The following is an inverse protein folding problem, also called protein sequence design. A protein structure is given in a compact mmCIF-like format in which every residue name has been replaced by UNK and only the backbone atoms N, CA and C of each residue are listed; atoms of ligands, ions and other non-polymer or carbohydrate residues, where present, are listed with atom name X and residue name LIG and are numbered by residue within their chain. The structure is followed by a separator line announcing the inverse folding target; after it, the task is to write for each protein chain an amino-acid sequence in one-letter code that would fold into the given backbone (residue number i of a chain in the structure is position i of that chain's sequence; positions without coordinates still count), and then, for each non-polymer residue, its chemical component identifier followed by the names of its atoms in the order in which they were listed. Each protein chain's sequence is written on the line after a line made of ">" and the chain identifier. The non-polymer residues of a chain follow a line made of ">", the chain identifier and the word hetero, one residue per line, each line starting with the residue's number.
data_IF_629163638891
#
_entry.id   IF_629163638891
#
_cell.length_a   1.000
_cell.length_b   1.000
_cell.length_c   1.000
_cell.angle_alpha   90.00
_cell.angle_beta   90.00
_cell.angle_gamma   90.00
#
_symmetry.space_group_name_H-M   'P 1'
#
loop_
_entity.id
_entity.type
_entity.pdbx_description
1 polymer ?
#
# COMPACT_ATOMS: atom_id res chain seq x y z
N UNK A 1 -52.08 59.19 -19.82
CA UNK A 1 -50.03 59.10 -18.80
C UNK A 1 -49.63 57.95 -19.14
N UNK A 2 -48.73 58.48 -19.36
CA UNK A 2 -47.30 57.73 -19.33
C UNK A 2 -47.08 56.33 -20.06
N UNK A 3 -46.47 56.43 -21.46
CA UNK A 3 -45.09 55.56 -22.02
C UNK A 3 -45.17 53.97 -21.84
N UNK A 4 -45.15 52.94 -22.62
CA UNK A 4 -44.87 51.76 -22.69
C UNK A 4 -43.45 51.88 -23.53
N UNK A 5 -42.40 51.51 -23.39
CA UNK A 5 -40.95 51.37 -23.63
C UNK A 5 -40.55 49.93 -24.27
N UNK A 6 -40.25 49.94 -25.33
CA UNK A 6 -40.19 48.44 -26.28
C UNK A 6 -38.72 48.53 -26.04
N UNK A 7 -37.74 47.98 -25.01
CA UNK A 7 -36.72 48.03 -25.04
C UNK A 7 -36.57 46.02 -25.87
N UNK A 8 -36.11 46.21 -26.97
CA UNK A 8 -35.14 45.07 -27.25
C UNK A 8 -34.25 44.73 -26.86
N UNK A 9 -34.19 43.66 -25.85
CA UNK A 9 -32.86 42.85 -25.45
C UNK A 9 -32.30 41.17 -26.33
N UNK A 10 -31.58 41.40 -27.50
CA UNK A 10 -31.02 40.64 -27.88
C UNK A 10 -30.01 40.03 -27.10
N UNK A 11 -30.61 39.14 -26.60
CA UNK A 11 -29.63 38.46 -25.50
C UNK A 11 -28.63 37.24 -26.91
N UNK A 12 -27.24 38.05 -26.96
CA UNK A 12 -26.40 36.93 -27.70
C UNK A 12 -26.51 35.67 -26.85
N UNK A 13 -26.40 34.53 -27.47
CA UNK A 13 -26.50 33.53 -27.06
C UNK A 13 -25.33 33.22 -27.32
N UNK A 14 -23.90 33.63 -26.50
CA UNK A 14 -22.61 33.27 -26.60
C UNK A 14 -22.69 31.61 -26.05
N UNK A 15 -22.78 30.85 -27.39
CA UNK A 15 -22.30 29.50 -27.24
C UNK A 15 -21.36 29.47 -26.45
N UNK A 16 -20.85 29.11 -25.16
CA UNK A 16 -19.59 28.38 -24.54
C UNK A 16 -19.58 27.42 -25.14
N UNK A 17 -18.27 27.37 -25.83
CA UNK A 17 -17.27 25.82 -26.51
C UNK A 17 -16.92 25.21 -25.13
N UNK A 18 -17.98 24.71 -24.43
CA UNK A 18 -17.79 23.89 -23.18
C UNK A 18 -17.56 22.25 -23.62
N UNK A 19 -17.34 22.13 -25.09
CA UNK A 19 -18.18 20.58 -25.71
C UNK A 19 -16.91 19.70 -25.97
N UNK A 20 -15.80 19.75 -25.66
CA UNK A 20 -15.05 18.50 -25.80
C UNK A 20 -13.68 18.15 -24.78
N UNK A 21 -13.30 19.63 -24.19
CA UNK A 21 -12.38 19.40 -23.30
C UNK A 21 -12.87 19.16 -22.01
N UNK A 22 -13.36 19.64 -21.43
CA UNK A 22 -13.91 18.88 -20.06
C UNK A 22 -14.75 17.61 -20.02
N UNK A 23 -15.20 17.27 -20.89
CA UNK A 23 -15.96 16.11 -21.08
C UNK A 23 -14.80 15.08 -21.46
N UNK A 24 -13.35 15.40 -22.36
CA UNK A 24 -12.49 14.18 -21.62
C UNK A 24 -11.94 13.56 -20.79
N UNK A 25 -12.18 15.32 -19.97
CA UNK A 25 -10.96 15.15 -18.63
C UNK A 25 -11.83 14.40 -17.67
N UNK A 26 -13.32 14.66 -17.74
CA UNK A 26 -14.09 14.15 -16.64
C UNK A 26 -14.17 12.48 -17.07
N UNK A 27 -14.04 12.15 -18.41
CA UNK A 27 -14.24 10.65 -18.62
C UNK A 27 -13.01 10.49 -18.03
N UNK A 28 -11.84 10.30 -18.59
CA UNK A 28 -10.13 10.31 -18.22
C UNK A 28 -10.08 10.07 -16.36
N UNK A 29 -11.13 10.91 -16.01
CA UNK A 29 -10.87 11.07 -14.44
C UNK A 29 -11.54 9.76 -14.15
N UNK A 30 -12.46 9.49 -14.46
CA UNK A 30 -13.67 8.13 -13.92
C UNK A 30 -12.84 7.03 -14.38
N UNK A 31 -12.11 6.81 -15.87
CA UNK A 31 -11.44 5.47 -16.27
C UNK A 31 -10.41 5.20 -15.01
N UNK A 32 -9.33 6.51 -14.71
CA UNK A 32 -8.68 6.40 -13.60
C UNK A 32 -8.88 5.71 -12.60
N UNK A 33 -9.94 6.75 -11.83
CA UNK A 33 -10.78 6.14 -10.95
C UNK A 33 -11.14 4.45 -10.49
N UNK A 34 -12.09 4.12 -11.73
CA UNK A 34 -12.01 2.37 -11.91
C UNK A 34 -10.46 1.52 -12.08
N UNK A 35 -9.68 2.27 -12.84
CA UNK A 35 -8.14 1.68 -12.58
C UNK A 35 -7.94 1.49 -11.28
N UNK A 36 -7.35 2.02 -10.50
CA UNK A 36 -7.35 2.12 -8.88
C UNK A 36 -8.29 1.39 -8.14
N UNK A 37 -9.33 1.49 -8.08
CA UNK A 37 -10.41 0.71 -7.57
C UNK A 37 -10.36 -0.33 -8.09
N UNK A 38 -10.19 -1.19 -8.88
CA UNK A 38 -9.77 -2.29 -9.76
C UNK A 38 -8.74 -3.21 -9.15
N UNK A 39 -7.74 -2.36 -8.83
CA UNK A 39 -6.31 -2.48 -8.22
C UNK A 39 -6.55 -3.13 -6.73
N UNK A 40 -6.99 -2.56 -6.01
CA UNK A 40 -7.28 -2.08 -4.65
C UNK A 40 -7.71 -3.14 -4.69
N UNK A 41 -9.56 -3.48 -5.50
CA UNK A 41 -10.38 -4.54 -4.78
C UNK A 41 -9.18 -5.72 -4.82
N UNK A 42 -8.23 -6.09 -6.00
CA UNK A 42 -7.42 -6.87 -6.24
C UNK A 42 -7.12 -7.10 -5.11
N UNK A 43 -5.88 -6.33 -4.69
CA UNK A 43 -4.87 -6.09 -3.31
C UNK A 43 -5.68 -6.51 -2.36
N UNK A 44 -7.01 -6.13 -1.87
CA UNK A 44 -7.82 -6.95 -0.39
C UNK A 44 -8.33 -7.79 -0.89
N UNK A 45 -7.92 -8.54 -1.75
CA UNK A 45 -8.38 -10.21 -1.84
C UNK A 45 -7.11 -11.10 -1.75
N UNK A 46 -6.08 -10.21 -2.20
CA UNK A 46 -4.82 -10.95 -1.40
C UNK A 46 -4.41 -11.59 0.19
N UNK A 47 -4.82 -10.66 0.84
CA UNK A 47 -4.87 -11.08 1.84
C UNK A 47 -5.87 -12.44 2.75
N UNK A 48 -6.21 -13.15 1.38
CA UNK A 48 -7.08 -14.62 1.42
C UNK A 48 -6.21 -15.24 1.00
N UNK A 49 -5.12 -15.52 0.35
CA UNK A 49 -3.97 -16.07 -0.23
C UNK A 49 -2.72 -16.88 0.58
N UNK A 50 -2.88 -17.56 0.23
CA UNK A 50 -1.79 -18.64 1.11
C UNK A 50 -0.60 -18.61 0.05
N UNK A 51 0.69 -18.19 0.18
CA UNK A 51 1.78 -18.09 0.04
C UNK A 51 2.75 -17.99 0.54
N UNK A 52 4.57 -17.90 -0.16
CA UNK A 52 5.52 -17.67 0.26
C UNK A 52 6.29 -16.81 -0.72
N UNK A 53 6.44 -15.86 -0.73
CA UNK A 53 6.90 -14.27 -1.38
C UNK A 53 8.29 -14.03 -1.06
N UNK A 54 9.27 -13.39 -1.60
CA UNK A 54 10.42 -13.11 -1.38
C UNK A 54 10.87 -11.65 -2.37
N UNK A 55 10.61 -10.86 -0.95
CA UNK A 55 10.64 -8.88 -1.57
C UNK A 55 12.15 -8.93 -1.64
N UNK A 56 12.93 -8.31 -2.79
CA UNK A 56 13.58 -7.33 -2.20
C UNK A 56 13.17 -5.76 -2.03
N UNK A 57 14.06 -5.19 -1.21
CA UNK A 57 13.42 -3.80 -0.82
C UNK A 57 14.62 -2.74 -1.32
N UNK A 58 14.19 -1.36 -1.54
CA UNK A 58 15.28 -0.44 -2.10
C UNK A 58 16.24 -0.15 -1.33
N UNK A 59 16.42 -0.51 -0.28
CA UNK A 59 18.08 -0.58 0.34
C UNK A 59 19.03 -2.36 0.08
N UNK A 60 18.57 -3.25 -0.77
CA UNK A 60 18.71 -3.76 -1.17
C UNK A 60 18.90 -5.32 -0.24
N UNK A 61 17.81 -4.86 0.70
CA UNK A 61 17.79 -6.18 2.06
C UNK A 61 16.49 -6.68 1.30
N UNK A 62 16.50 -8.33 1.74
CA UNK A 62 15.28 -9.19 1.30
C UNK A 62 14.46 -9.61 2.73
N UNK A 63 13.07 -9.59 2.44
CA UNK A 63 12.06 -10.17 3.09
C UNK A 63 11.07 -10.88 2.80
N UNK A 64 11.32 -12.09 2.96
CA UNK A 64 10.11 -12.98 3.44
C UNK A 64 8.56 -12.94 3.47
N UNK A 65 7.68 -12.63 3.03
CA UNK A 65 6.40 -12.75 3.28
C UNK A 65 5.68 -14.46 3.48
N UNK A 66 5.35 -14.73 4.82
CA UNK A 66 4.65 -16.03 4.14
C UNK A 66 3.38 -15.78 4.73
N UNK A 67 2.47 -15.98 4.18
CA UNK A 67 0.82 -16.02 4.45
C UNK A 67 0.10 -17.52 4.40
N UNK A 68 -0.43 -17.42 5.51
CA UNK A 68 -1.79 -18.80 5.37
C UNK A 68 -2.75 -18.25 6.33
N UNK A 69 -3.81 -17.56 6.22
CA UNK A 69 -4.59 -16.78 6.79
C UNK A 69 -5.52 -17.42 7.80
N UNK A 70 -5.79 -17.12 8.67
CA UNK A 70 -5.36 -15.75 9.75
C UNK A 70 -3.87 -15.78 9.99
N UNK A 71 -2.88 -16.03 9.52
CA UNK A 71 -2.08 -16.33 9.84
C UNK A 71 -0.77 -15.58 8.66
N UNK A 72 0.61 -15.00 9.25
CA UNK A 72 1.16 -14.07 8.16
C UNK A 72 2.57 -13.83 9.27
N UNK A 73 3.52 -13.85 8.50
CA UNK A 73 4.79 -14.04 8.77
C UNK A 73 5.79 -13.01 7.90
N UNK A 74 6.42 -12.13 8.50
CA UNK A 74 7.22 -11.06 7.91
C UNK A 74 8.37 -11.33 8.33
N UNK A 75 9.47 -11.90 8.00
CA UNK A 75 11.12 -12.79 7.70
C UNK A 75 12.20 -11.44 7.19
N UNK A 76 12.30 -10.36 8.35
CA UNK A 76 13.55 -9.48 7.34
C UNK A 76 14.72 -9.63 7.52
N UNK A 77 16.04 -8.74 7.51
CA UNK A 77 17.17 -8.68 8.12
C UNK A 77 17.31 -8.00 9.35
N UNK A 78 16.83 -7.72 9.73
CA UNK A 78 16.55 -6.84 11.36
C UNK A 78 15.90 -7.89 12.37
N UNK A 79 14.73 -8.29 11.60
CA UNK A 79 13.78 -8.83 12.80
C UNK A 79 12.92 -9.93 12.23
N UNK A 80 11.67 -10.94 13.23
CA UNK A 80 10.66 -11.26 12.69
C UNK A 80 9.29 -10.62 12.80
N UNK A 81 8.27 -10.40 12.20
CA UNK A 81 7.06 -10.27 12.79
C UNK A 81 6.04 -11.45 12.37
N UNK A 82 5.27 -11.95 13.24
CA UNK A 82 4.56 -12.99 13.18
C UNK A 82 3.26 -12.61 13.55
N UNK A 83 1.90 -12.98 12.85
CA UNK A 83 0.72 -12.89 13.46
C UNK A 83 0.01 -14.20 13.28
N UNK A 84 -0.35 -14.85 14.45
CA UNK A 84 -1.09 -15.10 14.55
C UNK A 84 -2.64 -15.40 14.77
N UNK A 85 -3.29 -16.18 15.25
CA UNK A 85 -4.70 -16.10 15.84
C UNK A 85 -4.80 -15.41 16.65
N UNK A 86 -4.02 -16.15 17.77
CA UNK A 86 -4.20 -15.84 19.20
C UNK A 86 -3.20 -14.69 19.43
N UNK A 87 -2.67 -14.57 18.59
CA UNK A 87 -0.98 -13.37 19.22
C UNK A 87 -0.03 -12.57 18.04
N UNK A 88 0.35 -11.71 18.22
CA UNK A 88 1.49 -10.84 17.81
C UNK A 88 3.05 -11.00 18.42
N UNK A 89 3.53 -11.39 17.39
CA UNK A 89 5.02 -11.26 17.75
C UNK A 89 5.94 -10.37 17.09
N UNK A 90 6.75 -10.03 17.91
CA UNK A 90 7.68 -8.95 17.23
C UNK A 90 9.46 -9.54 17.84
N UNK A 91 10.15 -10.19 16.80
CA UNK A 91 11.12 -10.58 17.23
C UNK A 91 12.68 -9.71 16.90
N UNK A 92 13.33 -9.18 17.38
CA UNK A 92 14.62 -8.81 17.08
C UNK A 92 15.91 -9.10 17.81
N UNK A 93 17.08 -8.52 17.22
CA UNK A 93 18.31 -8.99 17.94
C UNK A 93 19.05 -10.45 17.11
N UNK A 94 20.57 -10.72 17.34
CA UNK A 94 21.34 -11.72 16.50
C UNK A 94 20.37 -13.02 16.32
N UNK A 95 20.73 -14.15 15.41
CA UNK A 95 20.47 -15.30 15.80
C UNK A 95 20.15 -16.47 17.17
N UNK A 96 21.46 -16.09 18.07
CA UNK A 96 21.88 -16.31 19.03
C UNK A 96 21.33 -16.01 20.41
N UNK A 97 20.43 -14.76 20.55
CA UNK A 97 19.90 -13.95 21.16
C UNK A 97 18.84 -13.30 20.97
N UNK A 98 17.64 -13.86 20.31
CA UNK A 98 16.60 -13.37 20.04
C UNK A 98 15.80 -13.27 20.77
N UNK A 99 14.87 -11.98 21.31
CA UNK A 99 14.08 -11.69 21.71
C UNK A 99 12.80 -10.88 21.03
N UNK A 100 11.50 -11.58 21.40
CA UNK A 100 10.10 -12.50 20.84
C UNK A 100 9.33 -10.92 22.21
N UNK A 101 9.02 -10.13 21.60
CA UNK A 101 8.28 -9.23 22.10
C UNK A 101 6.46 -9.96 22.32
N UNK A 102 5.90 -10.85 22.94
CA UNK A 102 4.24 -11.35 22.58
C UNK A 102 3.09 -9.87 22.81
N UNK A 103 2.14 -9.98 21.99
CA UNK A 103 0.91 -9.10 22.49
C UNK A 103 -0.13 -9.70 22.17
N UNK A 104 -1.49 -9.84 22.41
CA UNK A 104 -2.49 -10.28 22.12
C UNK A 104 -2.94 -9.59 20.66
N UNK A 105 -3.49 -10.66 19.74
CA UNK A 105 -4.24 -10.07 18.72
C UNK A 105 -5.54 -9.17 19.18
N UNK A 106 -5.18 -7.65 19.18
CA UNK A 106 -6.23 -7.20 19.55
C UNK A 106 -7.02 -6.66 18.19
N UNK A 107 -7.83 -7.31 18.35
CA UNK A 107 -9.17 -7.33 17.44
C UNK A 107 -10.10 -5.97 16.83
N UNK A 108 -9.38 -5.23 16.19
CA UNK A 108 -9.89 -3.74 16.63
C UNK A 108 -9.17 -2.80 16.53
N UNK A 109 -7.49 -2.87 16.79
CA UNK A 109 -6.98 -1.51 16.47
C UNK A 109 -5.41 -2.19 16.53
N UNK A 110 -5.15 -2.02 15.38
CA UNK A 110 -3.45 -1.93 14.93
C UNK A 110 -3.77 -0.97 13.83
N UNK A 111 -3.55 0.66 13.81
CA UNK A 111 -3.68 1.37 12.84
C UNK A 111 -2.92 1.25 11.45
N UNK A 112 -3.36 1.60 10.41
CA UNK A 112 -2.01 1.52 9.27
C UNK A 112 -1.14 1.59 9.76
N UNK A 113 -0.89 2.69 9.75
CA UNK A 113 0.63 3.54 10.52
C UNK A 113 1.16 2.93 11.48
N UNK A 114 0.56 1.95 12.61
CA UNK A 114 1.47 1.05 13.56
C UNK A 114 1.85 -0.43 12.48
N UNK A 115 1.08 -0.83 11.78
CA UNK A 115 1.37 -1.96 11.17
C UNK A 115 2.55 -1.44 9.93
N UNK A 116 2.19 -0.59 9.10
CA UNK A 116 3.74 0.08 8.98
C UNK A 116 4.87 0.30 9.60
N UNK A 117 4.77 1.29 10.78
CA UNK A 117 6.04 0.96 11.52
C UNK A 117 6.62 0.16 12.09
N UNK A 118 5.99 -1.00 12.16
CA UNK A 118 6.29 -2.48 12.51
C UNK A 118 6.93 -3.30 11.10
N UNK A 119 6.41 -3.25 10.53
CA UNK A 119 6.95 -4.05 9.18
C UNK A 119 7.95 -3.23 8.79
N UNK A 120 8.06 -1.89 8.54
CA UNK A 120 9.51 -1.27 8.72
C UNK A 120 10.23 -1.53 9.36
N UNK A 121 10.15 -1.82 10.87
CA UNK A 121 11.56 -2.18 11.88
C UNK A 121 11.96 -3.29 11.43
N UNK A 122 11.18 -4.43 10.94
CA UNK A 122 11.40 -5.80 10.67
C UNK A 122 11.79 -5.76 9.19
N UNK A 123 11.24 -5.49 8.53
CA UNK A 123 11.43 -5.68 7.09
C UNK A 123 12.44 -5.01 6.23
N UNK A 124 13.21 -3.93 7.38
CA UNK A 124 13.76 -2.79 6.76
C UNK A 124 13.41 -1.63 6.33
N UNK A 125 14.05 -0.27 6.75
CA UNK A 125 13.05 0.71 6.26
C UNK A 125 13.45 0.72 4.77
N UNK A 126 11.99 1.49 4.29
CA UNK A 126 11.84 1.43 2.98
C UNK A 126 10.81 0.07 2.75
N UNK A 127 10.90 -0.58 3.19
CA UNK A 127 9.41 -2.25 3.10
C UNK A 127 7.90 -1.49 3.00
N UNK A 128 7.10 -1.82 2.05
CA UNK A 128 5.50 -1.49 2.15
C UNK A 128 4.92 -2.62 2.03
N UNK A 129 4.32 -3.28 3.28
CA UNK A 129 3.23 -4.16 2.43
C UNK A 129 1.99 -4.28 1.30
N UNK A 130 1.33 -5.24 1.15
CA UNK A 130 0.54 -5.05 0.59
C UNK A 130 -0.51 -4.05 0.93
N UNK A 131 -1.00 -3.81 2.56
CA UNK A 131 -2.29 -3.12 2.89
C UNK A 131 -1.78 -1.73 2.90
N UNK A 132 -0.19 -1.21 3.39
CA UNK A 132 0.21 -0.29 3.13
C UNK A 132 0.24 0.44 1.22
N UNK A 133 0.55 -0.57 0.46
CA UNK A 133 0.12 0.16 -0.90
C UNK A 133 -1.15 0.04 -1.19
N UNK A 134 -2.18 -0.02 -0.32
CA UNK A 134 -3.34 -0.71 -0.74
C UNK A 134 -4.39 0.77 -0.08
N UNK A 135 -3.42 1.32 1.13
CA UNK A 135 -4.35 2.36 1.94
C UNK A 135 -3.40 4.03 1.13
N UNK A 136 -2.19 3.56 0.35
CA UNK A 136 -1.37 5.11 -0.39
C UNK A 136 -2.33 4.59 -1.99
N UNK A 137 -3.01 3.55 -2.24
CA UNK A 137 -3.56 3.53 -3.31
C UNK A 137 -5.59 4.22 -3.48
N UNK A 138 -5.66 3.75 -2.25
CA UNK A 138 -7.46 4.16 -1.70
C UNK A 138 -6.99 5.79 -1.36
N UNK A 139 -6.02 6.23 -0.66
CA UNK A 139 -5.97 6.93 -0.80
C UNK A 139 -5.77 8.64 -1.81
N UNK A 140 -4.94 7.81 -2.69
CA UNK A 140 -4.45 8.96 -4.10
C UNK A 140 -5.72 8.81 -5.09
N UNK A 141 -6.82 7.59 -5.34
CA UNK A 141 -7.84 7.24 -5.91
C UNK A 141 -9.11 8.37 -5.63
N UNK A 142 -8.87 9.44 -4.70
CA UNK A 142 -9.80 10.76 -4.32
C UNK A 142 -9.07 11.61 -4.04
N UNK A 143 -8.20 11.89 -4.79
CA UNK A 143 -7.22 13.12 -5.09
C UNK A 143 -7.17 13.92 -6.40
N UNK A 144 -7.68 15.11 -6.45
CA UNK A 144 -8.13 15.89 -7.70
C UNK A 144 -6.73 16.37 -8.33
N UNK A 145 -6.51 16.00 -9.70
CA UNK A 145 -5.17 16.11 -10.43
C UNK A 145 -4.29 14.90 -10.67
N UNK A 146 -4.75 14.12 -10.10
CA UNK A 146 -3.72 13.25 -9.95
C UNK A 146 -3.29 12.54 -11.51
N UNK A 147 -2.94 12.29 -12.31
CA UNK A 147 -2.05 11.14 -13.49
C UNK A 147 -2.09 9.74 -13.29
N UNK A 148 -3.24 9.34 -13.69
CA UNK A 148 -2.74 7.79 -13.97
C UNK A 148 -2.19 7.02 -15.56
N UNK A 149 -1.27 6.24 -15.34
CA UNK A 149 -0.95 5.28 -16.93
C UNK A 149 -1.29 4.16 -16.24
N UNK A 150 -1.54 3.13 -17.15
CA UNK A 150 -1.42 1.83 -16.87
C UNK A 150 -0.64 1.21 -17.70
N UNK A 151 0.20 0.36 -17.06
CA UNK A 151 1.16 -0.54 -17.89
C UNK A 151 1.16 -2.24 -17.51
N UNK A 152 1.32 -3.31 -18.18
CA UNK A 152 1.76 -4.45 -17.45
C UNK A 152 3.38 -4.92 -17.59
N UNK A 153 3.75 -5.61 -16.68
CA UNK A 153 4.86 -6.42 -16.45
C UNK A 153 4.64 -7.98 -16.37
N UNK A 154 6.34 -8.43 -16.13
CA UNK A 154 6.32 -9.49 -16.29
C UNK A 154 7.21 -9.59 -14.84
N UNK A 155 6.72 -9.99 -13.31
CA UNK A 155 8.11 -9.92 -12.19
C UNK A 155 7.69 -11.14 -11.81
N UNK A 156 9.17 -11.61 -11.49
CA UNK A 156 9.00 -13.41 -10.99
C UNK A 156 8.20 -14.29 -11.36
N UNK A 157 7.89 -14.43 -12.59
CA UNK A 157 6.44 -15.15 -13.43
C UNK A 157 5.36 -15.11 -13.38
N UNK A 158 5.24 -13.70 -12.68
CA UNK A 158 3.74 -13.13 -12.67
C UNK A 158 3.27 -12.46 -13.08
N UNK A 159 2.72 -12.66 -14.08
CA UNK A 159 2.38 -10.92 -14.77
C UNK A 159 1.44 -10.37 -14.20
N UNK A 160 1.22 -9.07 -14.37
CA UNK A 160 1.07 -7.76 -13.17
C UNK A 160 0.61 -6.69 -14.06
N UNK A 161 -0.41 -6.17 -13.42
CA UNK A 161 -0.87 -4.91 -14.55
C UNK A 161 -0.44 -4.03 -13.15
N UNK A 162 -0.30 -2.37 -14.04
CA UNK A 162 0.65 -1.72 -13.16
C UNK A 162 0.42 -0.07 -13.59
N UNK A 163 0.39 0.50 -12.62
CA UNK A 163 -0.12 1.67 -12.56
C UNK A 163 0.66 2.66 -12.56
N UNK A 164 1.30 3.80 -12.75
CA UNK A 164 2.00 4.92 -12.87
C UNK A 164 0.95 5.81 -11.91
N UNK A 165 1.22 6.59 -10.87
CA UNK A 165 0.09 7.51 -9.94
C UNK A 165 1.33 8.87 -9.49
N UNK A 166 1.33 9.55 -10.61
CA UNK A 166 1.78 11.14 -10.54
C UNK A 166 1.34 11.93 -10.55
N UNK A 167 1.86 13.52 -9.95
CA UNK A 167 0.97 14.76 -9.66
C UNK A 167 0.45 14.87 -8.42
N UNK A 168 0.51 14.02 -7.50
CA UNK A 168 -0.19 13.84 -6.14
C UNK A 168 0.14 15.22 -5.46
N UNK A 169 -0.75 16.68 -5.27
CA UNK A 169 -0.56 17.63 -4.68
C UNK A 169 0.09 17.07 -3.32
N UNK A 170 1.00 17.78 -2.89
CA UNK A 170 1.78 18.02 -1.74
C UNK A 170 1.43 19.18 -0.88
N UNK A 171 0.25 19.15 -0.20
CA UNK A 171 -0.12 19.99 0.81
C UNK A 171 0.38 19.81 2.46
N UNK A 172 0.31 20.63 3.16
CA UNK A 172 0.68 20.30 4.86
C UNK A 172 -0.70 19.59 5.16
N UNK A 173 -1.61 19.08 4.74
CA UNK A 173 -2.68 18.10 4.86
C UNK A 173 -2.69 16.99 6.12
N UNK A 174 -2.68 16.39 7.15
CA UNK A 174 -2.27 15.52 7.51
C UNK A 174 -2.78 13.86 7.63
N UNK A 175 -3.85 14.18 6.25
CA UNK A 175 -4.63 13.16 5.54
C UNK A 175 -3.82 13.25 4.22
N UNK A 176 -2.63 13.75 3.77
CA UNK A 176 -2.04 13.85 2.55
C UNK A 176 -1.59 12.20 1.87
N UNK A 177 -1.58 12.17 1.16
CA UNK A 177 -0.86 10.58 0.38
C UNK A 177 0.51 10.97 1.31
N UNK A 178 1.49 10.07 1.48
CA UNK A 178 2.57 10.28 2.08
C UNK A 178 3.59 10.20 0.85
N UNK A 179 3.00 10.29 -0.26
CA UNK A 179 4.13 9.45 -1.32
C UNK A 179 4.25 10.87 -2.64
N UNK A 180 5.18 11.80 -3.02
CA UNK A 180 5.14 12.43 -4.24
C UNK A 180 4.63 11.56 -5.56
N UNK A 181 4.76 10.64 -5.65
CA UNK A 181 4.67 9.51 -7.28
C UNK A 181 4.76 8.01 -5.97
N UNK A 182 4.01 7.52 -6.89
CA UNK A 182 4.53 5.88 -6.86
C UNK A 182 3.82 4.85 -7.97
N UNK A 183 5.00 3.95 -8.25
CA UNK A 183 4.31 2.65 -9.23
C UNK A 183 3.89 1.28 -8.73
N UNK A 184 3.42 1.53 -8.62
CA UNK A 184 2.91 -0.06 -8.15
C UNK A 184 2.15 -1.19 -9.40
N UNK A 185 2.20 -2.71 -8.73
CA UNK A 185 2.03 -4.08 -9.37
C UNK A 185 1.25 -4.64 -9.01
N UNK A 186 0.41 -5.28 -9.55
CA UNK A 186 -0.41 -6.14 -8.92
C UNK A 186 -0.37 -7.39 -9.73
N UNK A 187 -0.31 -8.42 -9.51
CA UNK A 187 -0.46 -9.87 -10.48
C UNK A 187 -2.06 -10.02 -10.30
N UNK A 188 -2.05 -11.11 -11.12
CA UNK A 188 -3.81 -11.58 -11.19
C UNK A 188 -4.84 -11.76 -10.31
N UNK A 189 -3.84 -12.40 -9.02
CA UNK A 189 -4.22 -13.16 -7.76
C UNK A 189 -4.30 -12.21 -6.90
N UNK A 190 -3.50 -10.77 -7.02
CA UNK A 190 -4.08 -9.97 -6.11
C UNK A 190 -2.50 -9.25 -5.41
N UNK A 191 -1.55 -10.51 -5.71
CA UNK A 191 -0.27 -10.20 -4.97
C UNK A 191 0.32 -9.19 -5.48
N UNK A 192 0.74 -8.10 -4.63
CA UNK A 192 2.32 -6.74 -4.70
C UNK A 192 2.77 -7.70 -5.48
N UNK A 193 3.58 -7.23 -6.52
CA UNK A 193 4.62 -7.86 -7.55
C UNK A 193 5.62 -6.14 -6.84
N UNK A 194 5.22 -5.49 -7.44
CA UNK A 194 6.24 -3.86 -7.10
C UNK A 194 5.51 -2.69 -6.43
N UNK A 195 6.01 -2.60 -5.63
CA UNK A 195 5.81 -0.77 -5.37
C UNK A 195 7.15 -0.05 -5.01
N UNK A 196 7.20 0.92 -5.87
CA UNK A 196 8.10 2.19 -6.09
C UNK A 196 7.83 3.59 -5.65
N UNK A 197 8.08 3.99 -4.85
CA UNK A 197 7.83 5.53 -4.02
C UNK A 197 8.60 6.57 -3.71
N UNK A 198 8.24 7.82 -3.81
CA UNK A 198 8.98 8.62 -2.75
C UNK A 198 8.27 9.29 -1.57
N UNK A 199 8.78 8.75 -0.52
CA UNK A 199 8.26 9.51 0.64
C UNK A 199 8.48 11.51 0.78
N UNK A 200 7.46 11.54 1.65
CA UNK A 200 7.77 12.88 2.12
C UNK A 200 9.13 13.49 2.41
N UNK A 201 9.67 12.64 3.32
CA UNK A 201 11.61 12.81 3.68
C UNK A 201 11.68 12.49 2.14
N UNK A 202 11.70 12.76 1.08
CA UNK A 202 12.60 12.24 -0.25
C UNK A 202 13.25 10.37 0.29
N UNK A 203 12.96 9.69 1.12
CA UNK A 203 13.51 8.38 1.00
C UNK A 203 12.69 7.24 0.00
N UNK A 204 13.44 6.91 -0.97
CA UNK A 204 12.95 5.46 -1.34
C UNK A 204 12.17 4.88 -0.67
N UNK A 205 10.74 4.15 -1.10
CA UNK A 205 10.16 3.33 -0.51
C UNK A 205 9.38 2.12 -1.12
N UNK A 206 9.49 0.83 -1.23
CA UNK A 206 9.31 -0.08 -2.40
C UNK A 206 10.04 -0.97 -1.99
N UNK A 207 9.09 -2.28 -2.85
CA UNK A 207 9.56 -3.58 -2.44
C UNK A 207 9.62 -4.39 -4.28
N UNK A 208 10.05 -5.01 -4.46
CA UNK A 208 9.65 -5.96 -5.70
C UNK A 208 9.84 -7.63 -5.74
N UNK A 209 9.08 -8.03 -5.87
CA UNK A 209 9.20 -9.53 -5.87
C UNK A 209 9.86 -10.01 -6.43
N UNK A 210 10.93 -10.67 -5.75
CA UNK A 210 11.84 -11.78 -6.86
C UNK A 210 11.52 -13.45 -6.41
N UNK A 211 10.60 -13.82 -6.16
CA UNK A 211 10.38 -15.39 -6.03
C UNK A 211 8.90 -15.34 -5.38
N UNK A 212 8.23 -16.50 -5.77
CA UNK A 212 6.74 -16.57 -5.44
C UNK A 212 6.44 -18.48 -5.31
N UNK A 213 5.91 -18.56 -4.03
CA UNK A 213 5.42 -20.14 -3.79
C UNK A 213 4.54 -20.05 -3.82
N UNK A 214 3.28 -21.05 -3.76
CA UNK A 214 2.10 -21.23 -3.08
C UNK A 214 2.11 -22.24 -1.58
N UNK A 215 3.30 -22.38 -2.01
CA UNK A 215 3.71 -23.34 -0.55
C UNK A 215 3.68 -22.80 0.54
N UNK A 216 3.87 -23.08 2.16
CA UNK A 216 3.96 -22.20 2.90
C UNK A 216 4.94 -23.15 3.90
N UNK A 217 6.13 -22.63 4.70
CA UNK A 217 6.84 -23.35 6.35
C UNK A 217 5.96 -22.79 6.81
N UNK A 218 5.44 -23.75 7.93
CA UNK A 218 4.07 -23.32 9.10
C UNK A 218 5.66 -22.84 10.17
N UNK A 219 7.27 -23.38 10.31
CA UNK A 219 7.55 -22.72 10.85
C UNK A 219 7.99 -21.24 11.05
N UNK A 220 7.51 -20.54 9.54
CA UNK A 220 7.30 -19.07 9.98
C UNK A 220 6.67 -18.33 10.68
N UNK A 221 5.81 -19.41 11.47
CA UNK A 221 4.36 -18.82 12.17
C UNK A 221 4.55 -19.22 13.62
N UNK A 222 6.42 -19.46 13.69
CA UNK A 222 6.44 -19.29 15.54
C UNK A 222 7.59 -18.58 15.62
N UNK A 223 7.93 -18.30 16.96
CA UNK A 223 8.89 -17.60 17.28
C UNK A 223 9.99 -18.60 16.95
N UNK A 224 11.48 -18.19 16.23
CA UNK A 224 12.73 -18.79 16.50
C UNK A 224 12.94 -19.58 17.63
N UNK A 225 13.50 -20.66 17.35
CA UNK A 225 13.44 -22.08 18.89
C UNK A 225 15.00 -20.69 19.49
N UNK A 226 14.80 -21.09 21.06
CA UNK A 226 15.58 -20.29 21.93
C UNK A 226 15.18 -18.99 22.11
N UNK A 227 14.23 -18.31 21.43
CA UNK A 227 13.88 -17.06 21.56
C UNK A 227 13.61 -16.77 22.48
N UNK A 228 14.20 -15.73 23.63
CA UNK A 228 13.42 -14.91 25.16
C UNK A 228 11.95 -14.45 24.68
N UNK A 229 11.00 -14.88 24.88
CA UNK A 229 9.45 -14.47 24.90
C UNK A 229 9.17 -13.31 26.36
N UNK A 230 8.69 -12.08 26.24
CA UNK A 230 8.40 -11.15 26.98
C UNK A 230 7.16 -10.50 26.73
N UNK A 231 6.47 -10.76 27.45
CA UNK A 231 4.86 -10.25 27.18
C UNK A 231 4.79 -8.66 27.11
N UNK A 232 4.11 -7.93 26.12
CA UNK A 232 3.70 -6.58 25.93
C UNK A 232 2.33 -6.58 26.35
N UNK A 233 1.80 -5.32 27.42
CA UNK A 233 0.67 -5.03 27.19
C UNK A 233 -0.25 -4.52 26.00
N UNK A 234 0.51 -4.21 25.22
CA UNK A 234 0.51 -3.22 24.09
C UNK A 234 1.06 -3.76 22.57
N UNK A 235 0.78 -3.60 21.36
CA UNK A 235 1.35 -4.12 20.46
C UNK A 235 2.53 -3.12 20.34
N UNK A 236 3.85 -3.27 20.12
CA UNK A 236 5.39 -3.36 20.80
C UNK A 236 5.54 -1.67 20.06
N UNK A 237 5.41 -0.90 21.09
CA UNK A 237 5.90 0.80 20.65
C UNK A 237 7.11 0.98 19.74
N UNK A 238 6.47 1.47 18.68
CA UNK A 238 8.09 1.88 18.55
C UNK A 238 8.72 2.67 18.90
N UNK A 239 9.87 2.36 19.48
CA UNK A 239 10.90 2.72 20.30
C UNK A 239 11.47 4.28 19.82
N UNK A 240 11.37 5.08 20.69
CA UNK A 240 11.82 6.34 20.57
C UNK A 240 13.33 6.34 20.58
#
# INVERSE_FOLDING_TARGET
>A
MKRILTLGAAAVLGAGVLGCGVVNQVKQAVDNVSAISDLADRMGKSAQLTFTAEYKTDDGSTTTVVQQPPKAAYLGKDGRFILTEDAMYSCTGPANKVVCQKSPVQTGNLSAADQSAYLSAVAGGGFISTEMALGLMTAAAVVPGVKIAQNTATIAGQKSDCLDVTGIPQDNNPNAVTAKEFHVCVAENGLLTRFKGVGTDEKALGVELTKFSSDVDAKAFVPPKGAKIVEASAPPGTGN
#
